data_IF_487574491278
#
_entry.id   IF_487574491278
#
_cell.length_a   1.000
_cell.length_b   1.000
_cell.length_c   1.000
_cell.angle_alpha   90.00
_cell.angle_beta   90.00
_cell.angle_gamma   90.00
#
_symmetry.space_group_name_H-M   'P 1'
#
loop_
_entity.id
_entity.type
_entity.pdbx_description
1 polymer ?
#
# COMPACT_ATOMS: atom_id res chain seq x y z
N UNK A 1 29.24 12.47 16.32
CA UNK A 1 28.94 13.05 14.89
C UNK A 1 30.23 13.88 14.80
N UNK A 2 30.80 13.11 13.82
CA UNK A 2 32.44 13.11 13.60
C UNK A 2 32.75 14.66 12.14
N UNK A 3 32.96 15.70 12.56
CA UNK A 3 33.76 16.37 11.66
C UNK A 3 33.47 16.12 10.09
N UNK A 4 33.23 14.80 9.47
CA UNK A 4 32.81 14.65 8.60
C UNK A 4 31.60 14.58 7.77
N UNK A 5 30.83 14.92 8.97
CA UNK A 5 29.06 15.45 8.64
C UNK A 5 28.74 16.99 7.88
N UNK A 6 30.07 17.73 7.79
CA UNK A 6 29.80 19.26 7.56
C UNK A 6 30.81 19.45 6.22
N UNK A 7 30.98 18.62 5.44
CA UNK A 7 31.74 18.86 3.89
C UNK A 7 30.81 18.55 3.35
N UNK A 8 29.96 20.35 2.91
CA UNK A 8 28.89 20.51 2.04
C UNK A 8 29.93 20.51 0.41
N UNK A 9 30.70 20.11 0.39
CA UNK A 9 31.19 19.59 -0.92
C UNK A 9 31.40 18.38 -1.73
N UNK A 10 30.49 17.24 -0.73
CA UNK A 10 30.13 16.33 -1.04
C UNK A 10 29.08 15.84 -1.49
N UNK A 11 28.50 15.17 -2.21
CA UNK A 11 27.22 14.76 -2.30
C UNK A 11 26.71 13.79 -1.01
N UNK A 12 26.71 13.09 -0.71
CA UNK A 12 26.67 11.86 0.05
C UNK A 12 26.59 12.76 1.50
N UNK A 13 27.00 13.82 2.16
CA UNK A 13 26.90 14.45 2.94
C UNK A 13 25.56 14.90 3.38
N UNK A 14 25.22 15.70 2.16
CA UNK A 14 23.59 15.94 1.62
C UNK A 14 22.62 14.88 2.01
N UNK A 15 22.43 13.93 1.38
CA UNK A 15 22.12 12.77 1.53
C UNK A 15 21.54 12.02 2.68
N UNK A 16 22.69 11.83 3.79
CA UNK A 16 23.00 11.92 4.53
C UNK A 16 21.93 12.79 5.82
N UNK A 17 22.49 13.98 5.43
CA UNK A 17 20.84 15.00 6.13
C UNK A 17 19.84 14.52 5.53
N UNK A 18 19.34 14.87 4.33
CA UNK A 18 18.04 14.34 3.93
C UNK A 18 17.10 12.82 4.60
N UNK A 19 18.49 12.23 4.23
CA UNK A 19 18.10 10.60 5.27
C UNK A 19 17.93 10.78 6.89
N UNK A 20 18.40 11.77 7.31
CA UNK A 20 17.72 12.12 8.64
C UNK A 20 16.82 12.60 9.34
N UNK A 21 16.54 13.61 8.18
CA UNK A 21 15.33 14.66 8.15
C UNK A 21 14.10 13.72 8.22
N UNK A 22 12.65 14.26 8.79
CA UNK A 22 11.74 13.79 9.35
C UNK A 22 10.69 14.57 8.67
N UNK A 23 10.99 15.92 8.49
CA UNK A 23 10.18 16.62 7.96
C UNK A 23 10.61 17.05 6.42
N UNK A 24 9.29 16.99 5.46
CA UNK A 24 9.41 16.97 4.01
C UNK A 24 10.03 18.36 3.80
N UNK A 25 9.03 19.33 4.27
CA UNK A 25 9.37 20.63 4.03
C UNK A 25 11.10 21.04 4.13
N UNK A 26 11.83 20.16 4.98
CA UNK A 26 13.46 20.36 5.58
C UNK A 26 13.79 20.20 4.56
N UNK A 27 13.47 18.88 4.15
CA UNK A 27 14.46 18.03 3.37
C UNK A 27 14.56 18.64 2.00
N UNK A 28 13.16 19.01 1.32
CA UNK A 28 12.84 19.94 0.28
C UNK A 28 14.17 21.16 0.02
N UNK A 29 13.92 21.69 1.12
CA UNK A 29 15.05 23.27 1.46
C UNK A 29 16.45 22.15 1.27
N UNK A 30 16.95 21.56 1.98
CA UNK A 30 18.23 20.81 2.02
C UNK A 30 18.89 20.38 0.40
N UNK A 31 17.70 19.51 -0.17
CA UNK A 31 17.83 19.36 -1.57
C UNK A 31 17.96 20.26 -2.28
N UNK A 32 17.71 21.18 -1.94
CA UNK A 32 17.89 22.80 -3.31
C UNK A 32 19.16 23.19 -2.65
N UNK A 33 19.37 23.50 -1.54
CA UNK A 33 20.35 23.84 -0.99
C UNK A 33 21.59 23.15 -1.23
N UNK A 34 21.38 21.59 -1.71
CA UNK A 34 22.61 20.87 -1.99
C UNK A 34 22.26 20.51 -3.52
N UNK A 35 21.50 21.35 -4.00
CA UNK A 35 21.71 21.53 -5.83
C UNK A 35 22.34 22.88 -5.73
N UNK A 36 22.50 24.02 -5.31
CA UNK A 36 22.61 25.04 -5.84
C UNK A 36 24.37 24.87 -5.42
N UNK A 37 24.41 24.26 -4.62
CA UNK A 37 26.47 23.93 -4.21
C UNK A 37 26.82 22.76 -5.54
N UNK A 38 26.17 21.91 -5.71
CA UNK A 38 26.71 20.93 -6.60
C UNK A 38 25.45 20.41 -8.27
N UNK A 39 25.68 21.66 -8.92
CA UNK A 39 24.40 21.76 -9.36
C UNK A 39 24.58 20.55 -10.88
N UNK A 40 25.48 19.50 -10.60
CA UNK A 40 25.91 18.90 -11.52
C UNK A 40 26.55 17.15 -10.86
N UNK A 41 25.69 17.06 -9.63
CA UNK A 41 26.10 15.90 -9.14
C UNK A 41 24.46 15.12 -9.41
N UNK A 42 25.02 13.87 -9.73
CA UNK A 42 23.39 13.16 -10.62
C UNK A 42 22.69 12.52 -9.69
N UNK A 43 23.54 12.04 -8.72
CA UNK A 43 23.16 11.64 -6.84
C UNK A 43 21.98 12.12 -6.32
N UNK A 44 22.13 13.55 -6.40
CA UNK A 44 21.48 14.71 -5.46
C UNK A 44 19.87 14.63 -6.73
N UNK A 45 20.52 14.90 -8.07
CA UNK A 45 19.45 14.85 -8.98
C UNK A 45 18.41 13.54 -8.76
N UNK A 46 18.71 12.41 -9.18
CA UNK A 46 18.22 10.92 -8.57
C UNK A 46 17.20 11.12 -7.11
N UNK A 47 17.86 11.28 -6.17
CA UNK A 47 17.55 11.06 -5.17
C UNK A 47 16.41 12.16 -4.43
N UNK A 48 17.09 13.46 -5.51
CA UNK A 48 16.21 14.95 -5.46
C UNK A 48 14.25 14.12 -6.11
N UNK A 49 14.14 13.40 -6.90
CA UNK A 49 13.80 12.94 -8.06
C UNK A 49 12.50 11.82 -7.18
N UNK A 50 13.35 11.15 -6.58
CA UNK A 50 12.83 9.62 -5.57
C UNK A 50 12.26 10.72 -4.46
N UNK A 51 12.54 11.78 -4.47
CA UNK A 51 11.69 12.50 -2.94
C UNK A 51 10.12 13.08 -3.34
N UNK A 52 10.94 13.86 -4.53
CA UNK A 52 9.87 15.09 -5.05
C UNK A 52 8.41 13.49 -5.58
N UNK A 53 8.65 12.43 -6.19
CA UNK A 53 7.91 11.29 -6.32
C UNK A 53 7.08 10.73 -5.06
N UNK A 54 7.78 10.48 -4.51
CA UNK A 54 6.95 9.80 -2.96
C UNK A 54 6.81 10.35 -2.11
N UNK A 55 7.63 11.82 -1.86
CA UNK A 55 6.64 12.14 -0.68
C UNK A 55 5.77 13.63 -1.18
N UNK A 56 6.36 14.43 -2.76
CA UNK A 56 6.33 15.83 -2.92
C UNK A 56 5.09 15.64 -4.00
N UNK A 57 3.98 16.35 -4.25
CA UNK A 57 3.13 15.92 -5.55
C UNK A 57 3.55 16.63 -6.37
N UNK A 58 4.91 17.11 -7.11
CA UNK A 58 5.13 17.94 -8.42
C UNK A 58 6.18 16.88 -9.35
N UNK A 59 4.97 16.13 -9.75
CA UNK A 59 5.98 15.20 -11.00
C UNK A 59 6.20 15.43 -12.10
N UNK A 60 5.87 16.97 -12.43
CA UNK A 60 6.88 18.01 -13.51
C UNK A 60 8.49 18.11 -13.15
N UNK A 61 8.53 18.48 -11.67
CA UNK A 61 9.90 18.56 -11.39
C UNK A 61 10.50 17.42 -10.96
N UNK A 62 9.78 16.58 -10.56
CA UNK A 62 10.42 15.16 -10.30
C UNK A 62 10.85 14.79 -11.93
N UNK A 63 10.13 14.38 -12.79
CA UNK A 63 10.70 14.32 -14.01
C UNK A 63 11.76 15.08 -14.57
N UNK A 64 12.04 16.22 -14.26
CA UNK A 64 12.95 17.26 -14.67
C UNK A 64 14.33 16.56 -13.94
N UNK A 65 14.17 15.95 -13.12
CA UNK A 65 15.66 16.03 -12.18
C UNK A 65 15.87 14.52 -12.43
N UNK A 66 15.20 14.06 -12.95
CA UNK A 66 16.01 12.03 -13.23
C UNK A 66 16.02 12.60 -14.67
N UNK A 67 16.13 13.59 -15.51
CA UNK A 67 16.12 13.77 -17.02
C UNK A 67 17.78 14.21 -16.67
N UNK A 68 18.04 15.28 -15.39
CA UNK A 68 19.16 15.41 -15.16
C UNK A 68 19.76 14.64 -14.47
N UNK A 69 19.48 13.69 -13.86
CA UNK A 69 20.68 12.80 -13.71
C UNK A 69 21.25 12.63 -14.46
N UNK A 70 20.22 11.37 -15.86
CA UNK A 70 20.49 10.99 -16.76
C UNK A 70 21.09 11.18 -17.85
N UNK A 71 20.91 12.62 -17.88
CA UNK A 71 21.77 13.55 -18.52
C UNK A 71 23.23 13.46 -18.51
N UNK A 72 23.41 13.67 -16.68
CA UNK A 72 25.10 13.48 -15.97
C UNK A 72 25.37 12.18 -16.22
N UNK A 73 24.54 11.08 -16.03
CA UNK A 73 25.48 9.52 -15.92
C UNK A 73 24.01 8.86 -16.77
N UNK A 74 24.13 8.60 -18.24
CA UNK A 74 23.17 8.14 -18.94
C UNK A 74 23.26 6.75 -18.79
N UNK A 75 24.31 5.94 -18.63
CA UNK A 75 24.34 4.69 -18.16
C UNK A 75 24.38 4.39 -16.85
N UNK A 76 24.02 4.70 -15.80
CA UNK A 76 23.78 4.56 -14.65
C UNK A 76 22.32 3.72 -14.74
N UNK A 77 22.44 1.81 -14.30
CA UNK A 77 21.13 1.44 -14.37
C UNK A 77 20.08 1.73 -13.57
N UNK A 78 20.85 2.28 -12.49
CA UNK A 78 19.75 2.52 -10.68
C UNK A 78 18.92 3.69 -11.59
N UNK A 79 19.39 4.73 -11.89
CA UNK A 79 18.84 5.84 -11.85
C UNK A 79 17.69 5.62 -13.33
N UNK A 80 18.10 4.98 -14.44
CA UNK A 80 17.22 4.17 -15.19
C UNK A 80 16.16 3.84 -15.30
N UNK A 81 16.19 2.91 -13.72
CA UNK A 81 15.26 1.87 -13.28
C UNK A 81 14.18 2.81 -12.50
N UNK A 82 14.65 3.82 -11.74
CA UNK A 82 13.84 4.59 -10.43
C UNK A 82 12.99 5.48 -11.41
N UNK A 83 13.72 5.85 -12.98
CA UNK A 83 12.81 7.00 -13.45
C UNK A 83 11.68 6.11 -14.16
N UNK A 84 12.03 4.74 -14.79
CA UNK A 84 11.17 3.80 -15.28
C UNK A 84 10.40 3.51 -14.42
N UNK A 85 10.08 3.51 -12.73
CA UNK A 85 9.44 3.07 -11.76
C UNK A 85 8.55 4.36 -11.57
N UNK A 86 9.27 5.79 -11.75
CA UNK A 86 8.31 6.91 -11.57
C UNK A 86 7.50 7.14 -12.74
N UNK A 87 7.90 6.80 -14.41
CA UNK A 87 7.40 6.82 -14.99
C UNK A 87 6.03 5.67 -15.41
N UNK A 88 5.88 4.91 -14.52
CA UNK A 88 5.03 3.95 -14.43
C UNK A 88 3.87 4.10 -13.50
N UNK A 89 4.37 4.46 -11.84
CA UNK A 89 3.70 5.06 -11.05
C UNK A 89 2.59 6.09 -10.75
N UNK A 90 3.97 7.61 -11.43
CA UNK A 90 3.07 8.53 -11.99
C UNK A 90 2.77 9.12 -13.05
N UNK A 91 3.20 9.01 -13.80
CA UNK A 91 2.90 9.45 -15.14
C UNK A 91 2.05 8.65 -16.16
N UNK A 92 1.87 7.30 -15.51
CA UNK A 92 0.99 6.12 -16.63
C UNK A 92 1.36 6.28 -17.73
N UNK A 93 2.77 6.63 -18.34
CA UNK A 93 3.41 6.83 -19.32
C UNK A 93 4.12 5.12 -19.28
N UNK A 94 3.42 3.77 -19.80
CA UNK A 94 3.93 2.37 -19.58
C UNK A 94 4.63 2.06 -20.86
N UNK A 95 4.77 2.99 -21.98
CA UNK A 95 5.33 2.75 -23.12
C UNK A 95 7.14 3.50 -22.82
N UNK A 96 7.26 4.21 -22.12
CA UNK A 96 8.45 4.92 -21.15
C UNK A 96 9.20 4.32 -20.60
N UNK A 97 7.99 3.71 -19.51
CA UNK A 97 8.59 3.19 -18.45
C UNK A 97 9.16 1.84 -19.18
N UNK A 98 8.78 0.60 -20.43
CA UNK A 98 8.79 -0.45 -20.68
C UNK A 98 10.26 0.01 -21.47
N UNK A 99 10.08 1.00 -22.10
CA UNK A 99 11.81 1.12 -22.92
C UNK A 99 13.05 1.78 -21.94
N UNK A 100 12.47 1.81 -20.59
CA UNK A 100 13.17 2.30 -19.66
C UNK A 100 13.87 0.97 -19.04
N UNK A 101 13.33 0.33 -18.74
CA UNK A 101 13.11 -1.11 -18.11
C UNK A 101 14.10 -1.81 -18.22
N UNK A 102 14.26 -2.32 -19.95
CA UNK A 102 14.32 -2.67 -21.35
C UNK A 102 16.04 -2.04 -21.20
N UNK A 103 16.14 -0.84 -21.06
CA UNK A 103 17.67 -0.43 -21.20
C UNK A 103 18.30 -0.41 -19.82
N UNK A 104 17.77 -0.67 -18.58
CA UNK A 104 18.10 -1.06 -17.35
C UNK A 104 18.84 -2.52 -17.53
N UNK A 105 18.13 -3.09 -17.97
CA UNK A 105 18.66 -4.73 -18.47
C UNK A 105 19.39 -4.58 -19.52
N UNK A 106 19.68 -3.89 -19.94
CA UNK A 106 20.58 -3.88 -21.17
C UNK A 106 22.10 -4.03 -20.89
N UNK A 107 22.06 -2.93 -20.25
CA UNK A 107 23.29 -2.45 -19.07
C UNK A 107 23.13 -3.68 -18.26
N UNK A 108 22.70 -3.75 -17.01
CA UNK A 108 22.43 -4.86 -16.30
C UNK A 108 21.52 -5.92 -16.11
N UNK A 109 22.01 -6.91 -17.00
CA UNK A 109 20.81 -8.42 -17.43
C UNK A 109 21.09 -9.41 -16.70
N UNK A 110 21.53 -9.29 -15.81
CA UNK A 110 21.70 -10.28 -14.36
C UNK A 110 21.56 -9.74 -12.86
N UNK A 111 20.81 -8.36 -13.07
CA UNK A 111 20.36 -7.78 -11.59
C UNK A 111 18.92 -8.36 -11.48
N UNK A 112 18.89 -8.97 -10.66
CA UNK A 112 17.51 -10.29 -10.39
C UNK A 112 16.63 -8.87 -9.68
N UNK A 113 17.24 -7.82 -9.06
CA UNK A 113 16.26 -7.14 -8.55
C UNK A 113 15.65 -5.92 -9.56
N UNK A 114 16.74 -5.28 -10.68
CA UNK A 114 15.84 -5.10 -11.92
C UNK A 114 14.98 -6.00 -12.55
N UNK A 115 15.51 -7.24 -12.66
CA UNK A 115 14.55 -7.97 -13.37
C UNK A 115 13.24 -8.50 -12.68
N UNK A 116 13.16 -8.49 -11.31
CA UNK A 116 12.19 -8.60 -10.63
C UNK A 116 10.82 -7.64 -10.80
N UNK A 117 11.70 -6.32 -10.40
CA UNK A 117 10.81 -4.66 -10.59
C UNK A 117 10.17 -4.39 -12.34
N UNK A 118 10.74 -5.23 -13.38
CA UNK A 118 10.33 -5.38 -14.46
C UNK A 118 9.26 -6.40 -14.80
N UNK A 119 8.84 -7.48 -14.05
CA UNK A 119 8.06 -8.87 -13.48
C UNK A 119 7.13 -7.87 -12.94
N UNK A 120 7.41 -7.14 -11.96
CA UNK A 120 6.25 -6.32 -11.31
C UNK A 120 4.97 -5.20 -12.20
N UNK A 121 6.14 -4.67 -12.99
CA UNK A 121 5.75 -3.75 -13.83
C UNK A 121 4.94 -4.47 -15.32
N UNK A 122 5.56 -5.65 -15.84
CA UNK A 122 4.56 -6.36 -16.74
C UNK A 122 3.29 -6.88 -16.13
N UNK A 123 3.27 -7.40 -14.85
CA UNK A 123 2.06 -8.28 -14.12
C UNK A 123 1.33 -7.03 -13.87
N UNK A 124 1.91 -5.91 -13.21
CA UNK A 124 0.26 -5.02 -13.07
C UNK A 124 0.02 -3.89 -14.20
N UNK A 125 1.21 -3.22 -14.56
CA UNK A 125 0.67 -2.66 -15.75
C UNK A 125 0.63 -2.60 -17.05
N UNK A 126 1.09 -3.62 -17.94
CA UNK A 126 0.91 -4.46 -18.78
C UNK A 126 -0.28 -5.69 -19.15
N UNK A 127 -0.48 -6.05 -17.80
CA UNK A 127 -0.97 -7.35 -17.80
C UNK A 127 -0.50 -8.34 -18.48
N UNK A 128 0.55 -8.54 -18.67
CA UNK A 128 1.25 -9.49 -19.11
C UNK A 128 2.15 -10.62 -18.56
N UNK A 129 1.50 -11.51 -18.56
CA UNK A 129 1.41 -12.35 -16.90
C UNK A 129 2.39 -13.52 -17.75
N UNK A 130 3.03 -13.80 -18.51
CA UNK A 130 3.35 -15.03 -19.10
C UNK A 130 4.75 -14.38 -19.05
N UNK A 131 5.33 -12.75 -19.96
CA UNK A 131 6.66 -12.50 -19.54
C UNK A 131 7.00 -11.93 -17.88
N UNK A 132 5.90 -11.66 -17.28
CA UNK A 132 6.31 -11.20 -15.84
C UNK A 132 6.64 -12.57 -14.97
N UNK A 133 5.98 -13.82 -15.31
CA UNK A 133 6.27 -14.88 -14.85
C UNK A 133 7.47 -15.24 -15.08
N UNK A 134 8.20 -15.41 -16.30
CA UNK A 134 9.47 -15.65 -16.79
C UNK A 134 10.54 -14.59 -16.28
N UNK A 135 10.05 -13.39 -15.89
CA UNK A 135 11.04 -12.22 -15.42
C UNK A 135 11.15 -13.17 -13.63
N UNK A 136 10.35 -13.31 -13.11
CA UNK A 136 10.21 -13.69 -11.22
C UNK A 136 11.16 -15.24 -11.17
N UNK A 137 11.15 -16.06 -12.27
CA UNK A 137 11.77 -17.48 -12.41
C UNK A 137 13.03 -17.08 -12.87
N UNK A 138 13.33 -16.21 -13.87
CA UNK A 138 14.78 -15.75 -14.11
C UNK A 138 15.36 -14.95 -12.89
N UNK A 139 14.88 -13.79 -12.36
CA UNK A 139 14.98 -13.01 -10.95
C UNK A 139 15.71 -13.95 -9.85
N UNK A 140 14.83 -15.75 -10.31
CA UNK A 140 15.00 -16.63 -8.92
C UNK A 140 15.59 -17.32 -9.39
N UNK A 141 16.09 -17.46 -10.34
CA UNK A 141 17.50 -18.13 -10.60
C UNK A 141 18.71 -17.91 -10.77
N UNK A 142 18.71 -16.57 -10.36
CA UNK A 142 20.01 -15.91 -10.53
C UNK A 142 20.25 -15.61 -8.57
N UNK A 143 19.04 -15.56 -8.08
CA UNK A 143 18.97 -14.93 -6.67
C UNK A 143 18.03 -16.24 -5.96
N UNK A 144 17.86 -17.04 -5.44
CA UNK A 144 16.88 -18.50 -5.10
C UNK A 144 16.42 -17.44 -3.59
N UNK A 145 17.22 -17.64 -3.25
CA UNK A 145 17.26 -17.03 -1.83
C UNK A 145 16.99 -15.52 -1.37
N UNK A 146 16.58 -14.86 -2.55
CA UNK A 146 15.83 -13.23 -1.93
C UNK A 146 14.38 -13.38 -1.81
N UNK A 147 14.33 -12.79 -0.49
CA UNK A 147 12.71 -12.69 0.20
C UNK A 147 11.98 -11.85 -0.42
N UNK A 148 12.53 -10.61 -1.25
CA UNK A 148 11.68 -9.83 -1.54
C UNK A 148 11.12 -10.00 -3.19
N UNK A 149 12.00 -11.20 -4.04
CA UNK A 149 11.52 -11.95 -5.13
C UNK A 149 10.37 -12.77 -4.71
N UNK A 150 10.96 -13.56 -3.98
CA UNK A 150 9.91 -14.51 -3.40
C UNK A 150 8.46 -14.08 -2.86
N UNK A 151 8.68 -13.21 -2.54
CA UNK A 151 7.55 -12.83 -1.78
C UNK A 151 6.55 -11.82 -3.03
N UNK A 152 6.81 -11.31 -3.65
CA UNK A 152 6.31 -10.61 -4.71
C UNK A 152 5.69 -11.65 -5.96
N UNK A 153 6.74 -12.91 -5.94
CA UNK A 153 6.72 -13.92 -6.99
C UNK A 153 4.78 -14.25 -5.77
N UNK A 154 4.87 -15.03 -5.15
CA UNK A 154 4.00 -15.32 -4.21
C UNK A 154 2.95 -14.60 -4.68
N UNK A 155 2.87 -12.85 -4.19
CA UNK A 155 1.74 -12.17 -4.52
C UNK A 155 1.21 -12.57 -5.87
N UNK A 156 2.04 -12.54 -6.98
CA UNK A 156 1.45 -13.02 -8.07
C UNK A 156 0.78 -14.01 -8.48
N UNK A 157 1.89 -14.83 -7.82
CA UNK A 157 0.81 -16.33 -8.49
C UNK A 157 -0.38 -16.15 -7.63
N UNK A 158 -0.59 -15.81 -6.56
CA UNK A 158 -2.10 -15.83 -5.70
C UNK A 158 -2.91 -14.42 -6.23
N UNK A 159 -2.52 -13.45 -6.80
CA UNK A 159 -3.78 -12.22 -7.33
C UNK A 159 -3.93 -12.71 -8.88
N UNK A 160 -3.31 -13.12 -9.68
CA UNK A 160 -3.25 -13.13 -11.07
C UNK A 160 -2.84 -14.67 -12.09
N UNK A 161 -2.41 -15.30 -11.42
CA UNK A 161 -2.61 -16.71 -11.87
C UNK A 161 -3.05 -17.45 -10.98
N UNK A 162 -3.57 -17.26 -10.08
CA UNK A 162 -4.72 -17.95 -9.08
C UNK A 162 -4.26 -18.97 -8.82
N UNK A 163 -2.64 -19.31 -8.97
CA UNK A 163 -1.64 -20.49 -7.87
C UNK A 163 -1.77 -20.97 -6.93
N UNK A 164 -2.57 -20.85 -6.55
CA UNK A 164 -2.85 -20.74 -4.64
C UNK A 164 -1.52 -21.37 -3.98
N UNK A 165 -1.78 -22.82 -4.62
CA UNK A 165 -0.53 -23.75 -3.92
C UNK A 165 1.04 -23.43 -4.08
N UNK A 166 1.35 -23.06 -5.20
CA UNK A 166 2.81 -22.52 -5.58
C UNK A 166 2.71 -20.97 -4.45
N UNK A 167 1.55 -20.25 -4.81
CA UNK A 167 2.11 -18.90 -3.74
C UNK A 167 2.20 -19.51 -2.14
N UNK A 168 1.09 -20.09 -1.35
CA UNK A 168 1.60 -20.36 -0.29
C UNK A 168 3.13 -21.19 -0.28
N UNK A 169 3.44 -21.72 -0.63
CA UNK A 169 5.15 -22.77 -1.11
C UNK A 169 5.68 -21.19 -0.82
N UNK A 170 5.63 -20.44 -1.87
CA UNK A 170 6.11 -18.88 -1.63
C UNK A 170 6.34 -17.61 -0.59
N UNK A 171 5.06 -17.88 0.22
CA UNK A 171 4.85 -17.01 1.24
C UNK A 171 5.90 -18.03 2.30
N UNK A 172 5.64 -19.17 2.70
CA UNK A 172 6.22 -20.21 3.53
C UNK A 172 7.96 -19.85 3.56
N UNK A 173 8.44 -19.79 2.39
CA UNK A 173 10.06 -19.79 2.02
C UNK A 173 9.84 -18.32 2.31
N UNK A 174 9.53 -17.45 1.99
CA UNK A 174 9.76 -15.83 2.26
C UNK A 174 10.03 -15.51 3.62
N UNK A 175 9.13 -16.23 4.23
CA UNK A 175 8.75 -16.10 5.95
C UNK A 175 10.06 -16.73 6.74
N UNK A 176 10.35 -17.78 6.09
CA UNK A 176 11.79 -18.59 6.82
C UNK A 176 12.86 -17.91 6.27
N UNK A 177 13.21 -17.09 5.17
CA UNK A 177 14.01 -16.64 4.55
C UNK A 177 14.33 -15.15 4.82
N UNK A 178 13.33 -14.34 5.26
CA UNK A 178 12.89 -13.43 6.35
C UNK A 178 11.78 -13.09 6.92
N UNK A 179 12.36 -13.33 8.34
CA UNK A 179 11.18 -13.41 9.36
C UNK A 179 11.18 -12.47 10.16
N UNK A 180 11.50 -11.21 9.62
CA UNK A 180 11.72 -9.65 10.00
C UNK A 180 11.10 -8.81 9.30
N UNK A 181 11.18 -9.15 8.22
CA UNK A 181 10.11 -8.02 7.13
C UNK A 181 8.52 -8.40 7.10
N UNK A 182 8.03 -7.13 7.93
CA UNK A 182 6.27 -7.22 8.69
C UNK A 182 5.42 -7.24 6.58
N UNK A 183 5.79 -7.18 6.14
CA UNK A 183 5.12 -7.35 4.77
C UNK A 183 4.86 -8.39 4.51
N UNK A 184 5.82 -9.84 4.91
CA UNK A 184 5.73 -10.71 4.16
C UNK A 184 4.64 -11.59 4.91
N UNK A 185 4.31 -11.29 6.21
CA UNK A 185 3.58 -12.47 7.31
C UNK A 185 1.98 -11.69 7.13
N UNK A 186 2.22 -10.06 6.32
CA UNK A 186 0.57 -9.09 6.40
C UNK A 186 0.41 -10.04 4.91
N UNK A 187 1.06 -10.02 3.93
CA UNK A 187 0.33 -10.44 2.41
C UNK A 187 0.04 -11.94 2.89
N UNK A 188 1.22 -13.03 3.12
CA UNK A 188 0.46 -14.06 3.80
C UNK A 188 -1.04 -14.45 4.53
N UNK A 189 -1.37 -13.61 5.71
CA UNK A 189 -2.15 -13.32 6.57
C UNK A 189 -3.60 -13.12 5.38
N UNK A 190 -3.37 -12.29 4.30
CA UNK A 190 -4.36 -11.52 3.28
C UNK A 190 -4.60 -13.13 2.29
N UNK A 191 -3.81 -13.35 2.40
CA UNK A 191 -4.07 -14.89 1.06
C UNK A 191 -4.54 -15.41 1.74
N UNK A 192 -4.02 -16.50 2.84
CA UNK A 192 -4.97 -17.09 3.74
C UNK A 192 -6.40 -16.71 4.09
N UNK A 193 -6.40 -15.65 4.59
CA UNK A 193 -8.08 -15.55 4.85
C UNK A 193 -8.97 -15.30 3.86
N UNK A 194 -7.88 -14.67 2.34
CA UNK A 194 -9.04 -14.76 1.01
C UNK A 194 -9.22 -15.93 0.36
N UNK A 195 -7.87 -16.54 0.08
CA UNK A 195 -8.00 -17.87 -0.91
C UNK A 195 -8.10 -19.46 -0.53
N UNK A 196 -7.63 -19.52 1.35
CA UNK A 196 -7.68 -20.84 2.00
C UNK A 196 -8.65 -20.51 2.89
N UNK A 197 -10.02 -19.72 3.05
CA UNK A 197 -10.51 -19.57 4.18
C UNK A 197 -9.74 -20.19 5.86
N UNK A 198 -8.74 -19.06 5.85
CA UNK A 198 -8.05 -20.42 7.14
C UNK A 198 -7.61 -18.92 8.24
N UNK A 199 -8.57 -18.37 9.20
CA UNK A 199 -8.91 -17.67 9.80
C UNK A 199 -7.69 -17.61 10.90
N UNK A 200 -7.41 -18.64 11.25
CA UNK A 200 -6.68 -19.03 12.49
C UNK A 200 -5.35 -18.99 12.11
N UNK A 201 -4.84 -19.18 11.00
CA UNK A 201 -3.39 -18.86 10.54
C UNK A 201 -3.48 -17.32 10.22
N UNK A 202 -4.43 -16.76 9.17
CA UNK A 202 -4.34 -15.67 9.09
C UNK A 202 -3.99 -14.05 10.28
N UNK A 203 -4.81 -14.90 11.10
CA UNK A 203 -5.10 -13.81 12.40
C UNK A 203 -3.53 -14.25 12.55
N UNK A 204 -2.76 -15.32 13.10
CA UNK A 204 -1.54 -15.48 14.38
C UNK A 204 -0.46 -14.48 12.91
N UNK A 205 -0.51 -14.57 11.43
CA UNK A 205 0.03 -13.72 10.51
C UNK A 205 -0.44 -12.34 10.50
N UNK A 206 -0.92 -11.93 10.93
CA UNK A 206 -1.79 -10.52 11.09
C UNK A 206 -1.17 -9.68 12.60
N UNK A 207 -1.11 -10.95 13.42
CA UNK A 207 -0.52 -10.57 14.60
C UNK A 207 0.93 -10.28 14.75
N UNK A 208 1.24 -11.25 13.99
CA UNK A 208 3.17 -11.34 13.72
C UNK A 208 3.71 -10.01 12.85
N UNK A 209 3.15 -9.50 11.88
CA UNK A 209 2.90 -8.14 11.06
C UNK A 209 3.05 -7.38 12.02
N UNK A 210 1.85 -7.16 12.82
CA UNK A 210 1.97 -5.99 13.67
C UNK A 210 3.21 -6.26 15.28
N UNK A 211 3.35 -7.16 15.07
CA UNK A 211 4.54 -6.49 16.50
C UNK A 211 6.04 -6.67 15.34
N UNK A 212 5.87 -6.78 13.88
CA UNK A 212 7.27 -5.91 13.23
C UNK A 212 6.81 -5.11 13.19
N UNK A 213 5.73 -4.46 12.66
CA UNK A 213 5.35 -3.26 12.44
C UNK A 213 3.70 -2.99 13.20
N UNK A 214 4.01 -2.03 14.19
CA UNK A 214 2.44 -2.27 15.28
C UNK A 214 1.86 -0.99 14.45
N UNK A 215 2.64 0.10 13.81
CA UNK A 215 1.89 1.45 13.04
C UNK A 215 1.57 1.21 11.37
N UNK A 216 0.93 -0.26 11.10
CA UNK A 216 0.63 -0.41 9.50
C UNK A 216 -0.68 -0.53 9.74
N UNK A 217 -1.17 0.50 9.04
CA UNK A 217 -2.47 0.80 9.23
C UNK A 217 -3.11 -0.42 8.22
N UNK A 218 -2.53 -0.80 7.28
CA UNK A 218 -3.44 -1.65 6.22
C UNK A 218 -3.50 -3.14 7.06
N UNK A 219 -2.51 -3.28 7.81
CA UNK A 219 -2.44 -4.90 8.37
C UNK A 219 -3.50 -4.68 9.55
N UNK A 220 -3.86 -3.49 10.39
CA UNK A 220 -4.41 -3.22 11.33
C UNK A 220 -5.65 -3.20 11.32
N UNK A 221 -6.10 -2.80 9.95
CA UNK A 221 -7.59 -2.79 9.04
C UNK A 221 -8.30 -4.17 8.39
N UNK A 222 -6.81 -5.39 8.14
CA UNK A 222 -7.67 -6.04 7.42
C UNK A 222 -7.62 -7.13 8.48
N UNK A 223 -6.63 -7.01 10.06
CA UNK A 223 -7.17 -8.09 10.92
C UNK A 223 -8.76 -7.98 11.39
N UNK A 224 -8.75 -6.02 11.82
CA UNK A 224 -10.08 -6.00 11.93
C UNK A 224 -11.14 -6.70 11.21
N UNK A 225 -11.25 -6.63 9.88
CA UNK A 225 -12.06 -7.03 9.29
C UNK A 225 -11.94 -8.35 9.02
N UNK A 226 -10.84 -8.96 9.31
CA UNK A 226 -10.66 -10.89 9.53
C UNK A 226 -11.76 -11.24 10.90
N UNK A 227 -11.00 -10.33 12.00
CA UNK A 227 -11.86 -10.62 13.69
C UNK A 227 -13.61 -10.31 13.34
N UNK A 228 -14.07 -9.60 12.89
CA UNK A 228 -15.26 -8.89 12.08
C UNK A 228 -15.97 -10.48 11.65
N UNK A 229 -15.55 -10.71 10.36
CA UNK A 229 -15.89 -12.07 9.29
C UNK A 229 -15.93 -13.50 10.40
N UNK A 230 -14.91 -12.97 11.83
CA UNK A 230 -14.87 -14.46 12.40
C UNK A 230 -15.85 -14.75 13.27
N UNK A 231 -16.51 -13.65 13.72
CA UNK A 231 -17.75 -13.58 14.49
C UNK A 231 -17.44 -13.32 16.00
N UNK A 232 -16.26 -13.77 16.29
CA UNK A 232 -16.06 -14.23 17.75
C UNK A 232 -16.21 -12.87 18.77
N UNK A 233 -17.23 -13.24 19.19
CA UNK A 233 -17.64 -11.41 20.35
C UNK A 233 -16.88 -11.02 21.06
N UNK A 234 -15.90 -11.80 21.26
CA UNK A 234 -14.54 -11.33 22.32
C UNK A 234 -13.80 -10.80 21.59
N UNK A 235 -13.82 -10.95 20.33
CA UNK A 235 -12.26 -10.11 19.14
C UNK A 235 -13.11 -9.28 18.38
N UNK A 236 -14.59 -8.59 19.02
CA UNK A 236 -14.82 -7.72 18.42
C UNK A 236 -14.07 -5.99 19.57
N UNK A 237 -13.77 -6.78 20.70
CA UNK A 237 -13.10 -5.68 21.76
C UNK A 237 -11.55 -5.60 20.73
N UNK A 238 -11.01 -6.11 20.18
CA UNK A 238 -9.64 -6.12 19.86
C UNK A 238 -10.06 -5.54 18.00
N UNK A 239 -11.29 -5.23 17.24
CA UNK A 239 -11.15 -4.84 16.50
C UNK A 239 -11.65 -3.69 16.43
N UNK A 240 -12.10 -3.08 18.17
CA UNK A 240 -12.38 -1.55 18.38
C UNK A 240 -10.42 -0.94 18.61
N UNK A 241 -9.80 -1.87 18.85
CA UNK A 241 -8.10 -1.39 19.02
C UNK A 241 -7.66 -0.96 17.51
N UNK A 242 -7.57 -1.97 17.09
CA UNK A 242 -7.17 -1.92 15.22
C UNK A 242 -7.90 -0.79 14.48
N UNK A 243 -9.01 -0.38 14.64
CA UNK A 243 -9.52 0.55 14.04
C UNK A 243 -9.36 2.08 14.74
N UNK A 244 -9.41 2.31 16.09
CA UNK A 244 -8.80 3.10 16.29
C UNK A 244 -7.28 3.54 15.74
N UNK A 245 -6.30 2.06 15.78
CA UNK A 245 -5.21 2.99 15.36
C UNK A 245 -4.87 3.04 14.07
N UNK A 246 -5.84 2.74 13.17
CA UNK A 246 -5.88 2.65 11.61
C UNK A 246 -6.39 4.38 11.52
N UNK A 247 -7.43 5.03 12.28
CA UNK A 247 -7.78 5.71 12.71
C UNK A 247 -6.82 7.13 12.59
N UNK A 248 -6.19 7.00 13.94
CA UNK A 248 -4.67 7.53 14.37
C UNK A 248 -3.82 7.41 13.19
N UNK A 249 -3.64 6.77 12.89
CA UNK A 249 -2.67 6.82 11.36
C UNK A 249 -2.84 7.57 9.94
N UNK A 250 -3.87 7.39 9.81
CA UNK A 250 -4.31 8.17 8.66
C UNK A 250 -3.98 9.53 8.55
N UNK A 251 -3.18 10.49 9.75
CA UNK A 251 -3.02 11.32 9.55
C UNK A 251 -3.59 12.59 9.14
N UNK A 252 -5.28 12.23 9.36
CA UNK A 252 -6.04 13.63 8.57
C UNK A 252 -6.53 13.49 7.41
N UNK A 253 -5.55 12.80 6.74
CA UNK A 253 -6.06 12.14 5.23
C UNK A 253 -6.97 10.98 4.50
N UNK A 254 -7.90 11.72 3.49
CA UNK A 254 -8.84 10.75 3.39
C UNK A 254 -8.37 9.60 2.43
N UNK A 255 -8.54 8.23 2.87
CA UNK A 255 -8.20 7.17 1.98
C UNK A 255 -9.04 5.74 2.19
N UNK A 256 -8.75 4.89 1.43
CA UNK A 256 -9.99 4.02 1.15
C UNK A 256 -9.49 3.11 2.32
N UNK A 257 -8.42 3.04 3.26
CA UNK A 257 -8.02 2.17 4.45
C UNK A 257 -9.00 2.98 5.65
N UNK A 258 -9.33 4.19 5.55
CA UNK A 258 -9.71 5.08 6.98
C UNK A 258 -11.31 4.25 6.48
N UNK A 259 -11.71 4.61 5.20
CA UNK A 259 -12.99 4.90 5.01
C UNK A 259 -13.67 2.76 5.45
N UNK A 260 -13.01 2.02 5.20
CA UNK A 260 -12.78 0.49 5.60
C UNK A 260 -13.19 0.41 7.26
N UNK A 261 -11.90 0.85 7.99
CA UNK A 261 -11.59 1.18 9.33
C UNK A 261 -13.05 1.69 9.91
N UNK A 262 -14.02 2.87 9.51
CA UNK A 262 -14.86 3.52 9.93
C UNK A 262 -16.46 2.29 9.33
N UNK A 263 -16.35 1.99 8.41
CA UNK A 263 -17.17 0.52 7.96
C UNK A 263 -17.10 -0.19 8.93
N UNK A 264 -15.92 -1.38 9.82
CA UNK A 264 -15.75 -2.12 9.99
C UNK A 264 -16.44 -1.88 11.64
N UNK A 265 -16.07 -0.80 11.81
CA UNK A 265 -16.62 0.12 13.54
C UNK A 265 -18.32 -0.01 13.02
N UNK A 266 -19.13 0.46 12.19
CA UNK A 266 -20.53 0.33 11.97
C UNK A 266 -20.41 -0.84 12.56
N UNK A 267 -20.08 -1.49 11.14
CA UNK A 267 -20.48 -3.39 11.44
C UNK A 267 -20.70 -3.98 12.50
N UNK A 268 -19.34 -3.53 13.29
CA UNK A 268 -19.32 -4.44 14.64
C UNK A 268 -20.40 -3.57 15.78
N UNK A 269 -20.37 -2.45 16.08
CA UNK A 269 -21.63 -1.67 16.64
C UNK A 269 -23.39 -2.16 16.10
N UNK A 270 -23.23 -1.91 15.19
CA UNK A 270 -24.49 -3.08 14.82
C UNK A 270 -24.52 -4.37 15.71
N UNK A 271 -23.38 -5.26 15.42
CA UNK A 271 -23.50 -6.57 15.86
C UNK A 271 -23.37 -6.48 17.49
N UNK A 272 -22.69 -5.60 18.06
CA UNK A 272 -22.57 -5.52 19.35
C UNK A 272 -23.71 -5.17 19.93
N UNK A 273 -24.49 -4.24 19.61
CA UNK A 273 -25.69 -3.08 20.58
C UNK A 273 -27.01 -3.06 19.49
N UNK A 274 -26.55 -3.98 18.18
CA UNK A 274 -27.87 -3.43 17.71
C UNK A 274 -28.60 -2.18 16.82
N UNK A 275 -27.42 -1.00 16.88
CA UNK A 275 -27.49 0.14 17.23
C UNK A 275 -26.68 0.52 16.39
N UNK A 276 -27.01 1.93 15.46
CA UNK A 276 -26.31 2.25 14.47
C UNK A 276 -25.09 3.16 15.25
N UNK A 277 -23.98 3.02 15.11
CA UNK A 277 -22.99 3.74 15.58
C UNK A 277 -22.49 5.30 14.68
N UNK A 278 -21.77 5.87 15.66
CA UNK A 278 -21.22 7.70 15.42
C UNK A 278 -20.32 7.10 13.89
N UNK A 279 -20.09 6.03 13.27
CA UNK A 279 -18.60 5.95 12.40
C UNK A 279 -19.39 6.31 10.85
N UNK A 280 -20.90 6.01 11.21
CA UNK A 280 -22.12 6.42 9.85
C UNK A 280 -22.05 7.81 9.53
N UNK A 281 -21.93 8.58 10.39
CA UNK A 281 -21.94 10.23 10.20
C UNK A 281 -20.33 10.53 10.32
N UNK A 282 -19.16 9.69 10.41
CA UNK A 282 -17.88 9.48 10.16
C UNK A 282 -17.48 9.50 8.94
N UNK A 283 -18.26 8.17 7.94
CA UNK A 283 -18.37 8.02 6.74
C UNK A 283 -18.67 8.77 5.91
N UNK A 284 -19.89 9.59 6.55
CA UNK A 284 -20.74 10.97 5.75
C UNK A 284 -19.41 11.86 5.74
N UNK A 285 -19.24 12.04 6.26
CA UNK A 285 -18.05 13.50 5.99
C UNK A 285 -16.68 13.21 4.94
N UNK A 286 -16.25 11.62 5.63
CA UNK A 286 -15.31 11.26 4.40
C UNK A 286 -15.63 11.23 3.03
N UNK A 287 -16.72 10.61 2.44
CA UNK A 287 -17.48 10.95 1.20
C UNK A 287 -17.39 11.84 0.51
N UNK A 288 -17.63 12.82 1.14
CA UNK A 288 -17.94 14.47 1.13
C UNK A 288 -16.26 15.12 0.60
N UNK A 289 -15.64 14.70 1.33
CA UNK A 289 -14.18 15.03 1.39
C UNK A 289 -13.40 14.39 0.06
N UNK A 290 -13.91 13.21 -0.45
CA UNK A 290 -13.70 12.04 -1.21
C UNK A 290 -12.13 11.69 -1.36
N UNK A 291 -12.03 10.03 -1.70
CA UNK A 291 -10.58 9.87 -1.48
C UNK A 291 -10.80 8.68 -2.51
N UNK A 292 -9.87 8.27 -3.27
CA UNK A 292 -9.12 7.29 -4.14
C UNK A 292 -10.12 5.64 -3.42
N UNK A 293 -10.35 4.81 -4.45
CA UNK A 293 -11.04 3.87 -4.52
C UNK A 293 -10.30 2.39 -4.30
N UNK A 294 -10.18 1.62 -3.42
CA UNK A 294 -9.52 -0.21 -3.32
C UNK A 294 -10.54 -0.74 -4.14
N UNK A 295 -10.03 -2.04 -4.41
CA UNK A 295 -10.75 -3.01 -5.42
C UNK A 295 -11.11 -4.28 -4.27
N UNK A 296 -11.49 -3.50 -2.67
CA UNK A 296 -11.79 -4.65 -1.98
C UNK A 296 -12.97 -5.11 -1.92
N UNK A 297 -13.61 -6.02 -1.45
CA UNK A 297 -15.09 -6.34 -0.99
C UNK A 297 -15.37 -6.99 0.05
N UNK A 298 -16.65 -6.46 0.68
CA UNK A 298 -17.48 -6.96 2.10
C UNK A 298 -18.08 -8.47 1.86
N UNK A 299 -18.03 -9.16 0.73
CA UNK A 299 -18.84 -10.03 0.59
C UNK A 299 -18.96 -11.17 1.74
N UNK A 300 -17.70 -11.70 2.05
CA UNK A 300 -17.17 -12.86 2.64
C UNK A 300 -17.90 -12.24 4.04
N UNK A 301 -18.11 -10.78 4.92
CA UNK A 301 -18.87 -10.39 5.79
C UNK A 301 -20.13 -10.54 5.76
N UNK A 302 -20.89 -10.09 4.60
CA UNK A 302 -22.16 -10.40 4.40
C UNK A 302 -22.61 -11.87 4.39
N UNK A 303 -21.90 -12.64 3.38
CA UNK A 303 -22.25 -14.05 3.38
C UNK A 303 -22.72 -14.47 5.01
N UNK A 304 -21.66 -14.31 5.87
CA UNK A 304 -21.87 -14.73 7.14
C UNK A 304 -22.68 -14.12 7.98
N UNK A 305 -22.60 -12.70 7.90
CA UNK A 305 -23.17 -12.14 9.46
C UNK A 305 -24.42 -11.20 8.51
N UNK A 306 -25.20 -11.09 7.55
CA UNK A 306 -26.00 -9.81 7.11
C UNK A 306 -26.76 -10.71 7.75
N UNK A 307 -27.67 -11.61 7.48
CA UNK A 307 -28.78 -12.58 8.22
C UNK A 307 -28.87 -12.38 9.88
N UNK A 308 -28.02 -11.78 10.56
CA UNK A 308 -27.93 -11.20 11.72
C UNK A 308 -28.21 -10.32 12.28
N UNK A 309 -28.30 -9.36 11.17
CA UNK A 309 -28.68 -7.88 10.86
C UNK A 309 -30.28 -7.55 11.08
N UNK A 310 -30.50 -6.73 11.78
CA UNK A 310 -32.42 -6.43 11.13
C UNK A 310 -32.52 -6.06 10.03
N UNK A 311 -33.80 -6.83 9.12
CA UNK A 311 -34.18 -6.75 7.97
C UNK A 311 -34.02 -5.06 7.16
N UNK A 312 -34.23 -4.10 7.83
CA UNK A 312 -34.67 -2.64 7.75
C UNK A 312 -33.10 -2.31 7.40
N UNK A 313 -31.71 -2.78 8.15
CA UNK A 313 -30.92 -2.16 8.21
C UNK A 313 -29.75 -2.82 7.25
N UNK A 314 -30.16 -4.45 7.42
CA UNK A 314 -29.54 -4.62 5.94
C UNK A 314 -29.21 -3.93 5.02
N UNK A 315 -30.26 -4.05 4.16
CA UNK A 315 -30.50 -3.09 2.87
C UNK A 315 -29.06 -1.71 2.93
N UNK A 316 -29.19 -1.39 4.12
CA UNK A 316 -28.70 -0.20 4.73
C UNK A 316 -26.93 -0.21 4.54
N UNK A 317 -26.22 -1.20 5.19
CA UNK A 317 -25.28 -2.01 5.24
C UNK A 317 -24.56 -2.33 4.18
N UNK A 318 -25.22 -2.59 3.14
CA UNK A 318 -25.30 -3.33 1.95
C UNK A 318 -24.73 -2.18 0.80
N UNK A 319 -25.86 -0.75 0.97
CA UNK A 319 -25.69 0.03 0.19
C UNK A 319 -24.52 0.96 0.63
N UNK A 320 -23.73 1.07 2.13
CA UNK A 320 -23.18 1.55 2.41
C UNK A 320 -22.08 1.06 2.46
N UNK A 321 -21.26 -0.02 2.49
CA UNK A 321 -20.41 -0.64 2.17
C UNK A 321 -20.32 -0.91 0.57
N UNK A 322 -21.39 -0.85 -0.31
CA UNK A 322 -20.78 -0.22 -1.99
C UNK A 322 -20.57 0.81 -2.10
N UNK A 323 -21.13 2.14 -1.31
CA UNK A 323 -20.94 3.26 -0.81
C UNK A 323 -19.74 3.64 -0.81
N UNK A 324 -18.65 2.85 0.38
CA UNK A 324 -17.41 2.58 0.33
C UNK A 324 -16.51 2.55 -0.37
N UNK A 325 -17.17 1.97 -1.58
CA UNK A 325 -16.00 1.08 -2.85
C UNK A 325 -16.65 1.95 -4.00
N UNK A 326 -17.54 2.54 -4.35
CA UNK A 326 -17.79 3.38 -5.64
C UNK A 326 -18.63 4.72 -5.33
N UNK A 327 -18.12 5.51 -5.52
CA UNK A 327 -18.44 7.29 -5.38
C UNK A 327 -19.69 7.25 -6.07
N UNK A 328 -19.92 6.71 -6.93
CA UNK A 328 -21.39 6.76 -7.86
C UNK A 328 -22.06 6.00 -6.95
N UNK A 329 -22.33 5.19 -5.92
CA UNK A 329 -23.07 4.54 -4.93
C UNK A 329 -23.25 5.41 -4.02
N UNK A 330 -22.64 6.20 -3.61
CA UNK A 330 -22.86 7.00 -2.65
C UNK A 330 -24.35 8.22 -2.48
N UNK A 331 -24.89 8.33 -3.52
CA UNK A 331 -26.51 8.82 -4.24
C UNK A 331 -27.90 7.71 -3.40
N UNK A 332 -27.02 6.35 -3.61
CA UNK A 332 -27.51 5.43 -3.08
C UNK A 332 -28.38 5.39 -1.13
N UNK A 333 -27.70 6.23 -1.11
CA UNK A 333 -27.39 6.29 0.53
C UNK A 333 -28.51 7.21 1.04
N UNK A 334 -29.07 7.97 0.08
CA UNK A 334 -30.37 9.26 0.05
C UNK A 334 -31.83 8.46 0.17
N UNK A 335 -31.84 6.96 -0.14
CA UNK A 335 -33.01 6.26 0.09
C UNK A 335 -33.35 5.97 1.57
N UNK A 336 -32.51 5.95 1.50
CA UNK A 336 -32.40 5.57 3.55
C UNK A 336 -32.96 6.78 4.24
N UNK A 337 -34.26 6.68 4.91
CA UNK A 337 -34.78 7.88 6.15
C UNK A 337 -33.45 7.83 7.20
N UNK A 338 -32.43 6.91 7.11
CA UNK A 338 -31.38 6.70 8.20
C UNK A 338 -29.87 7.97 8.15
N UNK A 339 -29.83 7.44 6.58
CA UNK A 339 -28.87 8.36 6.06
C UNK A 339 -29.29 10.29 6.37
N UNK A 340 -30.24 10.30 6.48
CA UNK A 340 -30.68 11.67 6.44
C UNK A 340 -30.92 12.35 7.70
N UNK A 341 -30.88 11.15 8.68
CA UNK A 341 -30.59 11.83 10.21
C UNK A 341 -29.33 11.71 10.93
N UNK A 342 -28.75 11.11 10.15
CA UNK A 342 -27.14 11.28 10.59
C UNK A 342 -26.87 12.35 10.22
N UNK A 343 -26.10 12.79 11.21
CA UNK A 343 -25.07 14.40 11.39
C UNK A 343 -23.80 13.45 10.72
N UNK A 344 -23.37 14.82 10.26
CA UNK A 344 -21.65 14.32 9.75
C UNK A 344 -20.56 14.95 10.44
N UNK A 345 -20.15 14.05 11.16
CA UNK A 345 -18.76 14.04 12.04
C UNK A 345 -17.33 13.98 11.62
N UNK A 346 -16.80 14.29 12.45
CA UNK A 346 -15.20 14.22 12.07
C UNK A 346 -14.34 13.08 11.53
N UNK A 347 -14.27 12.87 10.59
CA UNK A 347 -13.66 11.15 10.15
C UNK A 347 -12.53 10.90 10.62
N UNK A 348 -11.61 11.82 11.39
CA UNK A 348 -10.46 11.39 12.33
C UNK A 348 -10.32 11.17 13.51
N UNK A 349 -11.51 11.10 13.96
CA UNK A 349 -11.79 11.18 15.80
C UNK A 349 -12.66 9.81 15.95
N UNK A 350 -12.30 8.90 17.08
CA UNK A 350 -13.16 8.00 17.35
C UNK A 350 -12.68 8.25 19.01
#
# INVERSE_FOLDING_TARGET
>A
MSEASHDESKWWTWVLRTGTESDPDKKLAIFEQALQRLPNSPELHGGYADFLADRWPDDDRAEAMYERALELQPDDAGFIRNYADFLAAHQQDYDRAEAMYRRALELEPDDAGFIGNYGNFLAEKKQDYDRAEAMYERALELQPDDALIIRNYAYFLAALRRDYDRAEAMYERALELDPDDALIPGNYAEFLAAQRQDYDRAETMYERALELNPDDANVNVNLGYLLLVNGRREALEQVVGCIRKAVQLSHCMPSQTLAEALFYDCLRFELAANSVGKSVGRLKALFEEGYERGIWDFSAFFDRHLSELPEERRDFYVALGAAVLDVAKVIELEKFTLWDKIESIDPYTI
#
